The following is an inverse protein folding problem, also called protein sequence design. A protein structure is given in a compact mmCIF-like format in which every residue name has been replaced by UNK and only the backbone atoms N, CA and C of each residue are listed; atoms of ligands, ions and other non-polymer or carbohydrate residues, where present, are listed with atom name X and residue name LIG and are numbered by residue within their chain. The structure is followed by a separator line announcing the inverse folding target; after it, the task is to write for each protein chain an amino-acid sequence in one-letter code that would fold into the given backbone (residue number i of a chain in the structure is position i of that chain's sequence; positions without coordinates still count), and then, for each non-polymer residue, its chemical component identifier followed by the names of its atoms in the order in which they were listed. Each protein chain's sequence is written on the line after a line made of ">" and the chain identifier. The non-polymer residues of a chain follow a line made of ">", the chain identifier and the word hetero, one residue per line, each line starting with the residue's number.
data_IF_727587391470
#
_entry.id   IF_727587391470
#
_cell.length_a   1.000
_cell.length_b   1.000
_cell.length_c   1.000
_cell.angle_alpha   90.00
_cell.angle_beta   90.00
_cell.angle_gamma   90.00
#
_symmetry.space_group_name_H-M   'P 1'
#
loop_
_entity.id
_entity.type
_entity.pdbx_description
1 polymer ?
#
# COMPACT_ATOMS: atom_id res chain seq x y z
N UNK A 1 -56.19 -16.76 4.57
CA UNK A 1 -54.94 -17.09 3.59
C UNK A 1 -55.02 -18.70 4.02
N UNK A 2 -55.25 -19.49 2.61
CA UNK A 2 -54.42 -20.62 2.71
C UNK A 2 -53.02 -20.96 3.21
N UNK A 3 -53.15 -21.84 4.13
CA UNK A 3 -51.42 -22.28 5.04
C UNK A 3 -50.66 -22.75 3.58
N UNK A 4 -51.06 -23.62 2.60
CA UNK A 4 -50.10 -23.69 1.50
C UNK A 4 -49.60 -22.38 0.78
N UNK A 5 -50.28 -21.11 1.25
CA UNK A 5 -49.85 -19.97 0.42
C UNK A 5 -48.58 -19.36 1.10
N UNK A 6 -48.30 -19.62 2.69
CA UNK A 6 -47.77 -19.29 3.31
C UNK A 6 -46.14 -20.00 3.26
N UNK A 7 -46.33 -21.15 3.30
CA UNK A 7 -45.22 -21.84 3.09
C UNK A 7 -44.73 -22.13 1.99
N UNK A 8 -45.27 -21.74 0.39
CA UNK A 8 -45.06 -21.78 -0.64
C UNK A 8 -44.14 -20.30 -0.30
N UNK A 9 -44.31 -19.04 0.01
CA UNK A 9 -43.48 -18.05 0.32
C UNK A 9 -42.43 -18.03 0.98
N UNK A 10 -42.60 -18.72 2.15
CA UNK A 10 -41.75 -19.22 3.05
C UNK A 10 -39.59 -19.97 2.55
N UNK A 11 -40.80 -21.16 1.91
CA UNK A 11 -39.69 -21.91 1.00
C UNK A 11 -39.01 -20.92 -0.26
N UNK A 12 -39.83 -19.97 -0.94
CA UNK A 12 -39.51 -18.97 -1.84
C UNK A 12 -38.29 -17.72 -1.37
N UNK A 13 -38.52 -17.39 -0.07
CA UNK A 13 -37.84 -16.87 1.03
C UNK A 13 -36.45 -17.45 1.38
N UNK A 14 -36.51 -18.54 2.09
CA UNK A 14 -35.11 -19.19 1.99
C UNK A 14 -34.48 -19.86 0.99
N UNK A 15 -35.31 -20.02 -0.10
CA UNK A 15 -34.52 -20.01 -1.90
C UNK A 15 -33.89 -19.12 -2.33
N UNK A 16 -34.70 -18.01 -1.95
CA UNK A 16 -33.77 -16.48 -1.91
C UNK A 16 -32.46 -16.22 -1.32
N UNK A 17 -32.46 -16.52 0.00
CA UNK A 17 -31.31 -16.56 1.05
C UNK A 17 -29.92 -17.57 0.53
N UNK A 18 -30.87 -18.83 -0.12
CA UNK A 18 -29.34 -19.73 -0.26
C UNK A 18 -28.91 -19.56 -1.72
N UNK A 19 -29.68 -18.83 -2.78
CA UNK A 19 -28.86 -18.63 -4.16
C UNK A 19 -27.90 -17.08 -3.85
N UNK A 20 -27.92 -16.34 -2.80
CA UNK A 20 -27.43 -15.48 -2.62
C UNK A 20 -26.04 -15.88 -2.02
N UNK A 21 -25.45 -16.72 -2.85
CA UNK A 21 -23.64 -16.87 -3.03
C UNK A 21 -22.98 -15.63 -3.74
N UNK A 22 -22.94 -14.79 -3.14
CA UNK A 22 -22.76 -13.52 -3.38
C UNK A 22 -21.28 -13.74 -3.60
N UNK A 23 -20.68 -13.61 -4.67
CA UNK A 23 -19.06 -13.55 -4.81
C UNK A 23 -18.30 -12.64 -4.07
N UNK A 24 -18.80 -12.91 -2.73
CA UNK A 24 -18.58 -11.37 -2.14
C UNK A 24 -16.95 -11.14 -1.70
N UNK A 25 -16.25 -10.44 -2.02
CA UNK A 25 -14.60 -9.84 -1.94
C UNK A 25 -15.06 -9.27 -0.23
N UNK A 26 -14.21 -9.24 0.23
CA UNK A 26 -13.76 -8.24 1.24
C UNK A 26 -12.86 -7.15 0.80
N UNK A 27 -13.53 -5.89 1.02
CA UNK A 27 -12.69 -4.97 0.59
C UNK A 27 -11.67 -4.15 1.66
N UNK A 28 -10.38 -4.04 1.42
CA UNK A 28 -9.41 -3.24 1.70
C UNK A 28 -9.33 -2.04 1.47
N UNK A 29 -9.66 -1.11 2.36
CA UNK A 29 -9.54 0.77 1.80
C UNK A 29 -8.28 1.05 2.13
N UNK A 30 -7.64 1.43 1.33
CA UNK A 30 -6.14 2.65 2.37
C UNK A 30 -6.53 3.69 2.09
N UNK A 31 -6.33 4.64 3.04
CA UNK A 31 -6.37 6.05 3.21
C UNK A 31 -4.99 6.70 4.03
N UNK A 32 -4.36 7.57 3.30
CA UNK A 32 -3.15 7.83 3.95
C UNK A 32 -2.28 8.71 3.19
N UNK A 33 -0.86 8.78 2.67
CA UNK A 33 -0.25 9.94 1.61
C UNK A 33 0.25 9.52 0.89
N UNK A 34 1.50 9.75 0.26
CA UNK A 34 2.31 9.87 -0.55
C UNK A 34 3.00 8.60 -0.79
N UNK A 35 3.86 8.08 0.53
CA UNK A 35 4.07 6.67 0.79
C UNK A 35 3.24 5.37 0.27
N UNK A 36 1.99 6.07 0.19
CA UNK A 36 1.07 4.99 0.40
C UNK A 36 0.25 4.99 -0.96
N UNK A 37 0.27 6.06 -1.76
CA UNK A 37 -0.90 6.72 -3.04
C UNK A 37 -0.02 5.72 -4.07
N UNK A 38 -1.30 5.48 -5.06
CA UNK A 38 -1.27 5.21 -6.63
C UNK A 38 -0.41 6.11 -7.06
N UNK A 39 0.10 5.77 -8.26
CA UNK A 39 1.36 6.76 -9.35
C UNK A 39 0.41 6.79 -10.54
N UNK A 40 0.01 7.90 -10.86
CA UNK A 40 -0.03 7.97 -12.55
C UNK A 40 1.08 7.51 -13.24
N UNK A 41 0.95 7.33 -14.76
CA UNK A 41 1.88 6.99 -15.87
C UNK A 41 2.95 5.96 -15.34
N UNK A 42 2.34 5.03 -15.12
CA UNK A 42 3.49 4.31 -14.36
C UNK A 42 4.44 3.29 -15.23
N UNK A 43 3.74 3.53 -16.32
CA UNK A 43 5.32 2.82 -17.62
C UNK A 43 6.33 3.86 -17.59
N UNK A 44 6.43 5.28 -17.13
CA UNK A 44 7.11 5.85 -17.19
C UNK A 44 7.69 6.48 -15.83
N UNK A 45 6.97 6.76 -15.01
CA UNK A 45 7.25 7.00 -13.58
C UNK A 45 7.71 5.71 -12.49
N UNK A 46 8.72 5.57 -11.88
CA UNK A 46 8.99 4.73 -11.42
C UNK A 46 8.63 4.65 -9.68
N UNK A 47 8.16 5.82 -9.19
CA UNK A 47 7.81 6.13 -7.81
C UNK A 47 6.74 5.00 -8.00
N UNK A 48 6.45 4.64 -7.19
CA UNK A 48 5.26 3.31 -6.14
C UNK A 48 4.98 4.12 -4.85
N UNK A 49 3.86 3.66 -3.99
CA UNK A 49 3.41 3.69 -3.27
C UNK A 49 3.09 2.23 -2.50
N UNK A 50 3.46 2.07 -1.41
CA UNK A 50 3.13 0.63 -0.26
C UNK A 50 1.71 0.24 -1.03
N UNK A 51 0.77 0.70 -0.50
CA UNK A 51 -0.52 0.77 -0.86
C UNK A 51 -0.63 0.04 -2.43
N UNK A 52 -0.04 0.86 -3.67
CA UNK A 52 0.03 0.48 -4.70
C UNK A 52 0.22 -1.25 -4.93
N UNK A 53 1.06 -1.54 -4.29
CA UNK A 53 1.51 -2.95 -4.12
C UNK A 53 0.61 -4.26 -3.99
N UNK A 54 -0.31 -3.54 -2.88
CA UNK A 54 -0.59 -4.25 -1.73
C UNK A 54 -1.34 -5.77 -2.38
N UNK A 55 -1.87 -4.91 -3.54
CA UNK A 55 -3.11 -6.39 -4.05
C UNK A 55 -2.39 -7.52 -4.79
N UNK A 56 -0.96 -7.41 -5.15
CA UNK A 56 -0.36 -8.52 -5.08
C UNK A 56 0.18 -9.23 -4.35
N UNK A 57 0.02 -9.29 -3.03
CA UNK A 57 0.06 -10.26 -1.84
C UNK A 57 -1.31 -10.81 -1.49
N UNK A 58 -2.29 -10.47 -2.31
CA UNK A 58 -3.75 -11.04 -1.51
C UNK A 58 -3.86 -11.78 -2.85
N UNK A 59 -4.88 -12.90 -2.59
CA UNK A 59 -5.87 -13.99 -3.01
C UNK A 59 -7.23 -12.96 -3.53
N UNK A 60 -7.48 -13.13 -4.39
CA UNK A 60 -9.07 -12.83 -5.32
C UNK A 60 -10.21 -12.46 -4.17
N UNK A 61 -9.92 -13.35 -2.98
CA UNK A 61 -10.88 -13.09 -2.00
C UNK A 61 -11.21 -11.65 -1.00
N UNK A 62 -10.06 -11.19 -1.41
CA UNK A 62 -9.40 -9.45 -0.95
C UNK A 62 -8.75 -8.49 -1.74
N UNK A 63 -10.23 -7.63 -1.91
CA UNK A 63 -9.82 -6.91 -3.08
C UNK A 63 -9.12 -5.25 -2.82
N UNK A 64 -8.04 -4.88 -2.82
CA UNK A 64 -7.39 -3.96 -2.19
C UNK A 64 -8.06 -2.57 -3.03
N UNK A 65 -8.36 -1.46 -2.42
CA UNK A 65 -9.04 -0.31 -2.87
C UNK A 65 -8.33 0.60 -2.47
N UNK A 66 -7.09 1.38 -3.18
CA UNK A 66 -6.02 2.38 -2.45
C UNK A 66 -6.82 3.82 -2.86
N UNK A 67 -7.12 4.21 -1.85
CA UNK A 67 -7.13 5.95 -1.94
C UNK A 67 -6.60 6.96 -1.33
N UNK A 68 -5.34 6.30 -1.03
CA UNK A 68 -4.15 7.18 -0.15
C UNK A 68 -3.77 8.24 -1.49
N UNK A 69 -3.25 9.46 -1.08
CA UNK A 69 -3.22 10.20 -2.24
C UNK A 69 -2.09 11.29 -1.97
N UNK A 70 -1.52 12.03 -3.04
CA UNK A 70 0.38 12.56 -2.55
C UNK A 70 -0.32 14.07 -1.93
N UNK A 71 1.08 13.84 -0.76
CA UNK A 71 1.23 15.16 0.26
C UNK A 71 -0.03 15.61 0.59
N UNK A 72 -1.39 14.81 1.21
CA UNK A 72 -2.55 14.73 2.42
C UNK A 72 -2.01 14.40 3.83
N UNK A 73 -2.15 15.22 4.56
CA UNK A 73 -2.14 14.54 5.72
C UNK A 73 -3.68 14.57 6.39
N UNK A 74 -3.93 13.84 7.96
CA UNK A 74 -4.66 13.34 7.85
C UNK A 74 -6.19 14.50 7.93
N UNK A 75 -6.05 15.48 8.61
CA UNK A 75 -7.00 16.70 8.11
C UNK A 75 -7.12 17.46 6.88
N UNK A 76 -5.94 17.34 5.66
CA UNK A 76 -6.32 17.78 4.59
C UNK A 76 -6.74 16.80 3.97
N UNK A 77 -7.07 15.53 4.10
CA UNK A 77 -8.11 14.19 3.37
C UNK A 77 -9.16 14.35 3.93
N UNK A 78 -9.33 14.80 5.03
CA UNK A 78 -10.83 14.90 5.01
C UNK A 78 -11.49 16.34 4.97
N UNK A 79 -10.47 17.41 4.79
CA UNK A 79 -11.21 18.79 4.33
C UNK A 79 -11.25 18.99 3.46
N UNK A 80 -10.63 18.36 2.44
CA UNK A 80 -11.02 18.33 0.30
C UNK A 80 -11.72 17.36 0.43
N UNK A 81 -12.51 16.10 1.23
CA UNK A 81 -13.93 15.86 1.04
C UNK A 81 -13.28 14.24 -0.12
N UNK A 82 -12.08 13.63 0.68
CA UNK A 82 -11.40 12.55 0.26
C UNK A 82 -12.19 11.68 0.97
N UNK A 83 -12.11 11.88 2.54
CA UNK A 83 -12.61 10.89 3.45
C UNK A 83 -14.02 10.42 3.12
N UNK A 84 -15.05 11.54 2.82
CA UNK A 84 -16.88 10.78 2.69
C UNK A 84 -16.71 10.31 1.35
N UNK A 85 -15.93 10.21 0.01
CA UNK A 85 -15.95 9.27 -0.95
C UNK A 85 -15.78 8.03 -0.39
N UNK A 86 -14.49 7.98 0.81
CA UNK A 86 -14.72 6.85 1.00
C UNK A 86 -15.61 6.06 1.69
N UNK A 87 -16.39 7.01 2.71
CA UNK A 87 -17.17 6.27 3.56
C UNK A 87 -18.84 6.07 2.70
N UNK A 88 -18.52 6.70 1.59
CA UNK A 88 -20.06 6.43 0.77
C UNK A 88 -19.76 4.94 0.27
N UNK A 89 -18.46 3.98 -0.03
CA UNK A 89 -18.21 3.41 -0.60
C UNK A 89 -18.33 1.75 0.51
N UNK A 90 -17.95 2.16 1.73
CA UNK A 90 -17.61 1.19 2.71
C UNK A 90 -18.75 0.57 2.94
N UNK A 91 -18.55 -1.11 2.87
CA UNK A 91 -19.80 -2.04 3.10
C UNK A 91 -19.23 -2.76 4.59
N UNK A 92 -20.60 -3.29 5.47
CA UNK A 92 -20.35 -4.34 6.27
C UNK A 92 -19.35 -5.23 6.20
N UNK A 93 -18.44 -5.48 7.51
CA UNK A 93 -17.12 -6.17 7.24
C UNK A 93 -16.03 -5.46 6.32
N UNK A 94 -16.32 -4.73 5.78
CA UNK A 94 -14.62 -4.20 4.90
C UNK A 94 -13.62 -3.48 5.69
N UNK A 95 -12.08 -3.55 5.46
CA UNK A 95 -11.63 -3.37 6.35
C UNK A 95 -11.64 -1.11 5.73
N UNK A 96 -10.40 -0.77 6.91
CA UNK A 96 -9.92 0.54 6.61
C UNK A 96 -8.84 0.23 7.32
N UNK A 97 -7.79 0.41 6.35
CA UNK A 97 -6.01 0.89 6.56
C UNK A 97 -6.23 2.57 6.54
N UNK A 98 -5.71 2.94 8.08
CA UNK A 98 -5.44 4.64 8.55
C UNK A 98 -4.28 4.68 8.58
N UNK A 99 -3.45 4.89 7.52
CA UNK A 99 -1.71 5.78 7.51
C UNK A 99 -1.56 7.39 7.29
N UNK A 100 -1.09 8.31 8.38
CA UNK A 100 -1.38 9.56 7.87
C UNK A 100 0.19 9.81 9.07
N UNK A 101 0.85 11.03 8.69
CA UNK A 101 1.97 11.74 9.92
C UNK A 101 2.86 12.26 8.97
N UNK A 102 3.25 11.80 7.64
CA UNK A 102 4.31 12.96 6.98
C UNK A 102 4.24 13.78 6.89
N UNK A 103 2.73 14.32 6.55
CA UNK A 103 1.72 15.71 6.01
C UNK A 103 1.43 16.75 7.26
N UNK A 104 1.13 15.54 8.51
CA UNK A 104 0.43 16.41 9.60
C UNK A 104 1.67 16.84 10.22
N UNK A 105 3.19 16.46 10.36
CA UNK A 105 4.27 17.20 10.88
C UNK A 105 4.54 18.65 10.23
N UNK A 106 4.02 18.86 8.97
CA UNK A 106 4.44 19.96 8.54
C UNK A 106 3.48 20.89 9.24
N UNK A 107 4.31 22.33 9.13
CA UNK A 107 3.42 23.70 10.00
C UNK A 107 2.95 24.36 8.86
N UNK A 108 2.82 23.89 7.62
CA UNK A 108 1.18 24.21 6.83
C UNK A 108 -0.16 24.45 7.53
N UNK A 109 -0.86 25.36 7.49
CA UNK A 109 -1.94 25.53 8.33
C UNK A 109 -2.82 24.62 7.78
N UNK A 110 -3.40 24.19 6.35
CA UNK A 110 -4.48 23.24 6.08
C UNK A 110 -3.57 21.78 6.03
N UNK A 111 -2.38 21.47 6.40
CA UNK A 111 -2.67 20.72 6.73
C UNK A 111 -1.55 19.83 8.52
N UNK A 112 -1.05 21.02 9.39
CA UNK A 112 -0.76 20.39 10.27
C UNK A 112 -1.86 19.80 11.41
N UNK A 113 -1.57 19.37 12.16
CA UNK A 113 -2.16 18.55 13.15
C UNK A 113 -1.17 18.25 14.37
N UNK A 114 -1.23 18.46 15.71
CA UNK A 114 -0.57 18.47 16.82
C UNK A 114 -0.84 16.69 17.20
N UNK A 115 -0.44 16.07 17.35
CA UNK A 115 0.41 14.64 18.39
C UNK A 115 -0.47 14.94 19.76
N UNK A 116 -1.22 13.99 19.99
CA UNK A 116 -1.96 13.83 21.35
C UNK A 116 -3.30 14.96 21.53
N UNK A 117 -3.27 15.70 20.57
CA UNK A 117 -4.40 16.36 20.80
C UNK A 117 -5.28 16.68 19.05
N UNK A 118 -5.14 17.27 18.41
CA UNK A 118 -5.38 17.42 16.90
C UNK A 118 -5.29 16.36 15.88
N UNK A 119 -4.33 15.74 15.72
CA UNK A 119 -4.05 14.78 15.51
C UNK A 119 -4.92 13.20 15.80
N UNK A 120 -4.73 12.89 17.39
CA UNK A 120 -5.27 11.99 17.75
C UNK A 120 -6.82 12.40 17.90
N UNK A 121 -7.76 13.03 17.52
CA UNK A 121 -9.10 13.48 17.33
C UNK A 121 -9.52 13.25 15.92
N UNK A 122 -8.23 13.34 14.94
CA UNK A 122 -8.85 12.97 13.97
C UNK A 122 -8.72 11.83 13.40
N UNK A 123 -7.44 11.12 13.83
CA UNK A 123 -7.38 9.78 14.02
C UNK A 123 -8.55 8.39 14.38
N UNK A 124 -9.12 9.63 15.55
CA UNK A 124 -10.14 8.83 16.43
C UNK A 124 -11.63 9.01 15.66
N UNK A 125 -11.49 9.95 14.52
CA UNK A 125 -12.88 10.70 14.42
C UNK A 125 -13.11 9.30 12.93
N UNK A 126 -11.95 8.97 12.16
CA UNK A 126 -11.30 7.88 10.86
C UNK A 126 -12.16 6.87 11.64
N UNK A 127 -11.84 5.98 12.94
CA UNK A 127 -12.27 4.84 13.58
C UNK A 127 -13.02 5.34 13.39
N UNK A 128 -14.35 6.03 14.40
CA UNK A 128 -15.76 6.08 14.69
C UNK A 128 -16.47 6.18 12.69
N UNK A 129 -16.00 7.23 12.20
CA UNK A 129 -16.70 7.26 11.01
C UNK A 129 -16.72 5.87 10.05
N UNK A 130 -15.77 5.09 10.11
CA UNK A 130 -15.74 3.77 9.34
C UNK A 130 -16.32 2.41 10.28
N UNK A 131 -16.73 2.54 11.88
CA UNK A 131 -17.58 1.81 12.44
C UNK A 131 -19.20 2.24 12.18
N UNK A 132 -19.30 3.74 11.70
CA UNK A 132 -20.48 3.91 11.86
C UNK A 132 -21.02 3.05 10.40
N UNK A 133 -20.19 2.81 9.28
CA UNK A 133 -20.61 2.55 7.96
C UNK A 133 -20.35 0.68 8.20
N UNK A 134 -20.05 -0.08 9.31
CA UNK A 134 -20.24 -1.49 9.87
C UNK A 134 -18.80 -1.64 9.14
N UNK A 135 -17.51 -1.12 8.80
CA UNK A 135 -16.29 -1.21 7.96
C UNK A 135 -15.56 -1.25 9.99
N UNK A 136 -14.32 -2.09 9.47
CA UNK A 136 -13.54 -2.27 10.63
C UNK A 136 -11.91 -1.86 10.11
N UNK A 137 -11.60 -0.51 11.17
CA UNK A 137 -10.52 0.40 11.15
C UNK A 137 -9.08 -0.43 11.20
N UNK A 138 -8.52 0.27 10.89
CA UNK A 138 -6.92 -0.43 11.61
C UNK A 138 -6.10 0.47 11.14
N UNK A 139 -5.30 1.18 12.34
CA UNK A 139 -4.85 1.95 12.15
C UNK A 139 -3.17 1.66 12.09
N UNK A 140 -2.35 2.38 11.42
CA UNK A 140 -0.72 2.15 11.05
C UNK A 140 -0.02 3.58 11.51
N UNK A 141 0.85 3.52 11.83
CA UNK A 141 2.22 5.04 11.70
C UNK A 141 2.57 5.19 10.59
N UNK A 142 2.82 6.30 10.18
CA UNK A 142 4.03 6.23 9.28
C UNK A 142 5.38 5.31 8.65
N UNK A 143 5.39 4.92 7.62
CA UNK A 143 6.67 4.79 7.52
C UNK A 143 7.69 5.08 7.59
N UNK A 144 9.04 4.78 7.67
CA UNK A 144 10.02 5.58 8.08
C UNK A 144 10.45 6.10 6.73
N UNK A 145 11.59 7.51 7.18
CA UNK A 145 11.58 8.40 6.59
C UNK A 145 13.27 8.38 6.42
N UNK A 146 14.07 7.60 5.20
CA UNK A 146 15.80 7.20 5.34
C UNK A 146 16.29 8.27 5.68
N UNK A 147 16.95 8.38 6.86
CA UNK A 147 17.49 9.38 7.17
C UNK A 147 18.92 9.07 8.23
N UNK A 148 20.12 9.29 7.79
CA UNK A 148 21.34 8.72 8.26
C UNK A 148 22.31 10.18 8.82
N UNK A 149 21.48 10.58 8.86
CA UNK A 149 21.95 12.44 8.91
C UNK A 149 21.42 12.67 10.31
N UNK A 150 22.15 12.87 11.60
CA UNK A 150 21.86 13.70 12.72
C UNK A 150 22.03 15.40 12.26
N UNK A 151 20.84 16.28 11.37
CA UNK A 151 21.39 17.48 12.10
C UNK A 151 21.34 17.97 13.16
N UNK A 152 21.86 19.03 13.49
CA UNK A 152 21.90 20.32 14.40
C UNK A 152 20.88 20.80 14.74
N UNK A 153 19.41 21.08 14.93
CA UNK A 153 18.29 21.57 14.56
C UNK A 153 17.90 22.27 13.96
N UNK A 154 17.67 22.44 12.47
CA UNK A 154 16.58 23.21 11.89
C UNK A 154 16.27 22.63 10.70
N UNK A 155 14.84 22.40 10.85
CA UNK A 155 14.12 21.35 10.57
C UNK A 155 14.14 21.65 8.87
N UNK A 156 14.28 20.31 8.12
CA UNK A 156 14.21 20.61 6.89
C UNK A 156 12.95 20.33 6.45
N UNK A 157 12.13 20.68 5.23
CA UNK A 157 11.43 19.90 4.91
C UNK A 157 11.53 18.86 3.57
N UNK A 158 10.79 17.78 3.75
CA UNK A 158 11.13 16.77 2.38
C UNK A 158 10.93 16.74 1.47
N UNK A 159 9.51 18.10 1.37
CA UNK A 159 8.49 18.18 0.44
C UNK A 159 9.82 19.29 -0.51
N UNK A 160 10.72 20.30 -0.15
CA UNK A 160 11.53 21.01 -0.64
C UNK A 160 12.82 20.14 -1.58
N UNK A 161 12.92 19.07 -1.46
CA UNK A 161 14.16 18.27 -1.95
C UNK A 161 13.43 17.41 -3.31
N UNK A 162 12.31 17.58 -3.35
CA UNK A 162 11.43 16.79 -4.85
C UNK A 162 11.90 17.82 -5.96
N UNK A 163 12.68 19.15 -5.63
CA UNK A 163 12.42 20.33 -6.77
C UNK A 163 14.42 20.32 -6.70
N UNK A 164 15.27 19.65 -5.72
CA UNK A 164 16.60 19.76 -5.64
C UNK A 164 17.19 19.02 -6.94
N UNK A 165 18.48 19.65 -7.47
CA UNK A 165 19.42 19.32 -7.93
C UNK A 165 20.08 18.33 -7.19
N UNK A 166 20.68 17.19 -8.39
CA UNK A 166 21.42 15.79 -7.63
C UNK A 166 22.94 16.39 -6.79
N UNK A 167 22.78 15.82 -5.62
CA UNK A 167 23.90 16.29 -4.91
C UNK A 167 24.38 15.16 -3.85
N UNK A 168 25.67 15.25 -3.17
CA UNK A 168 26.06 14.21 -2.80
C UNK A 168 25.13 14.06 -1.21
N UNK A 169 25.08 13.07 -0.55
CA UNK A 169 24.20 12.33 0.48
C UNK A 169 25.20 12.92 1.76
N UNK A 170 24.26 13.75 2.54
CA UNK A 170 24.91 13.80 3.95
C UNK A 170 24.47 12.68 4.96
N UNK A 171 25.67 12.12 5.38
CA UNK A 171 26.08 10.98 6.37
C UNK A 171 26.79 11.21 7.13
N UNK A 172 25.99 11.33 8.66
CA UNK A 172 27.01 11.09 9.90
C UNK A 172 26.73 10.49 11.15
N UNK A 173 26.06 8.69 10.66
CA UNK A 173 25.44 8.27 11.54
C UNK A 173 25.21 6.70 10.72
N UNK A 174 25.43 5.46 11.34
CA UNK A 174 25.23 4.34 10.91
C UNK A 174 24.14 3.72 11.10
N UNK A 175 23.39 4.67 12.30
CA UNK A 175 22.41 4.63 12.81
C UNK A 175 21.02 4.95 11.98
N UNK A 176 20.12 4.55 11.72
CA UNK A 176 18.91 5.27 11.04
C UNK A 176 18.06 5.99 12.01
N UNK A 177 17.65 7.05 12.00
CA UNK A 177 17.42 8.23 12.58
C UNK A 177 16.13 8.31 12.35
N UNK A 178 15.50 8.52 13.00
CA UNK A 178 13.30 8.55 12.98
C UNK A 178 13.35 9.96 12.65
N UNK A 179 12.32 10.82 12.44
CA UNK A 179 11.96 11.79 12.09
C UNK A 179 10.66 12.48 12.32
N UNK A 180 9.66 11.32 12.97
CA UNK A 180 8.62 11.43 12.78
C UNK A 180 7.84 11.72 14.13
N UNK A 181 9.21 11.57 15.29
CA UNK A 181 9.04 11.75 16.82
C UNK A 181 7.61 11.36 17.53
N UNK A 182 6.56 12.60 18.02
CA UNK A 182 5.64 12.19 18.70
C UNK A 182 4.21 11.45 17.61
N UNK A 183 4.43 11.70 16.33
CA UNK A 183 3.85 11.45 15.52
C UNK A 183 3.73 9.54 15.70
N UNK A 184 4.56 9.03 15.81
CA UNK A 184 5.02 7.50 15.88
C UNK A 184 3.96 7.06 16.95
N UNK A 185 4.13 7.96 18.06
CA UNK A 185 3.29 7.12 19.36
C UNK A 185 1.25 7.24 19.55
N UNK A 186 1.29 8.55 18.52
CA UNK A 186 -0.34 8.80 18.37
C UNK A 186 -0.92 7.76 17.60
N UNK A 187 -0.74 7.39 16.67
CA UNK A 187 -1.79 6.42 16.40
C UNK A 187 -1.72 4.89 17.35
N UNK A 188 -0.48 4.33 17.91
CA UNK A 188 -0.49 3.28 18.60
C UNK A 188 -1.75 3.90 19.60
N UNK A 189 -1.17 5.12 20.39
CA UNK A 189 -2.43 5.37 21.87
C UNK A 189 -4.12 5.36 21.48
N UNK A 190 -3.78 5.92 20.15
CA UNK A 190 -5.55 6.13 19.78
C UNK A 190 -6.45 4.46 19.27
N UNK A 191 -4.71 3.86 19.36
CA UNK A 191 -5.64 2.59 18.70
C UNK A 191 -5.80 1.37 19.97
N UNK A 192 -4.83 1.64 20.82
CA UNK A 192 -5.40 1.40 21.95
C UNK A 192 -5.90 1.69 22.97
N UNK A 193 -6.49 3.30 22.76
CA UNK A 193 -7.74 4.12 23.12
C UNK A 193 -8.88 3.46 23.07
N UNK A 194 -9.01 3.48 21.25
CA UNK A 194 -9.99 3.19 20.65
C UNK A 194 -10.44 1.42 20.31
N UNK A 195 -9.32 0.59 21.09
CA UNK A 195 -9.44 -0.81 21.09
C UNK A 195 -9.75 -1.50 19.48
N UNK A 196 -8.38 -0.87 18.47
CA UNK A 196 -8.17 -1.05 17.08
C UNK A 196 -6.83 -1.88 16.44
N UNK A 197 -6.94 -2.52 15.59
CA UNK A 197 -5.49 -2.99 15.12
C UNK A 197 -4.70 -2.34 14.85
N UNK A 198 -3.28 -2.14 15.39
CA UNK A 198 -2.56 -1.57 15.29
C UNK A 198 -0.99 -2.15 14.54
N UNK A 199 -0.52 -1.22 13.23
CA UNK A 199 0.49 -1.87 12.62
C UNK A 199 1.62 -0.83 12.94
N UNK A 200 2.76 -1.02 13.72
CA UNK A 200 3.48 -0.55 13.48
C UNK A 200 4.65 -0.73 12.54
N UNK A 201 4.28 0.29 11.31
CA UNK A 201 4.72 0.11 9.91
C UNK A 201 6.48 0.84 10.07
N UNK A 202 6.24 2.34 11.17
CA UNK A 202 7.29 3.17 11.18
C UNK A 202 8.60 1.74 11.68
N UNK A 203 8.45 1.04 12.47
CA UNK A 203 9.37 0.07 12.87
C UNK A 203 9.44 -0.80 12.13
N UNK A 204 8.77 -1.54 11.15
CA UNK A 204 8.97 -2.68 10.06
C UNK A 204 9.95 -2.25 9.39
N UNK A 205 9.72 -0.84 9.06
CA UNK A 205 10.29 -0.02 7.98
C UNK A 205 12.24 0.55 8.02
N UNK A 206 11.68 0.44 9.62
CA UNK A 206 13.13 1.44 9.86
C UNK A 206 14.00 0.37 9.96
N UNK A 207 13.60 -0.96 10.78
CA UNK A 207 14.37 -2.10 10.88
C UNK A 207 14.71 -2.86 9.68
N UNK A 208 14.00 -2.80 8.81
CA UNK A 208 14.28 -3.31 7.09
C UNK A 208 15.27 -2.47 6.20
N UNK A 209 15.14 -1.15 6.60
CA UNK A 209 15.83 -0.03 5.77
C UNK A 209 18.03 -0.62 6.91
N UNK A 210 17.29 -0.13 8.27
CA UNK A 210 19.01 -0.39 8.76
C UNK A 210 19.92 -1.46 8.85
N UNK A 211 18.90 -3.15 8.37
CA UNK A 211 19.26 -4.22 7.73
C UNK A 211 20.36 -3.69 6.64
N UNK A 212 19.64 -3.39 5.41
CA UNK A 212 20.56 -2.81 4.53
C UNK A 212 21.61 -1.79 4.28
N UNK A 213 21.65 -1.36 5.27
CA UNK A 213 22.81 -0.43 6.10
C UNK A 213 22.59 0.97 4.99
N UNK A 214 23.69 2.18 4.82
CA UNK A 214 23.29 3.16 3.64
C UNK A 214 23.39 2.74 2.85
N UNK A 215 24.19 2.41 2.34
CA UNK A 215 24.18 2.21 0.70
C UNK A 215 23.10 1.30 0.10
N UNK A 216 22.74 0.12 0.57
CA UNK A 216 21.83 -0.54 0.44
C UNK A 216 20.31 -0.13 0.93
N UNK A 217 19.57 0.89 1.47
CA UNK A 217 18.77 1.17 1.55
C UNK A 217 18.34 2.34 0.61
N UNK A 218 19.33 2.88 -0.62
CA UNK A 218 19.10 3.67 -1.14
C UNK A 218 17.97 2.94 -2.65
N UNK A 219 18.49 1.25 -2.95
CA UNK A 219 17.63 0.82 -3.73
C UNK A 219 16.31 0.80 -3.53
N UNK A 220 15.59 0.77 -2.61
CA UNK A 220 14.34 1.06 -2.25
C UNK A 220 13.53 2.15 -2.49
N UNK A 221 14.25 3.53 -2.46
CA UNK A 221 13.64 4.96 -2.38
C UNK A 221 13.72 5.36 -4.12
N UNK A 222 13.37 6.45 -4.51
CA UNK A 222 13.60 7.12 -5.61
C UNK A 222 15.10 7.61 -5.68
N UNK A 223 15.71 7.09 -5.36
CA UNK A 223 17.53 7.18 -5.56
C UNK A 223 17.91 6.82 -7.09
N UNK A 224 18.00 7.92 -8.41
CA UNK A 224 18.31 7.92 -9.70
C UNK A 224 19.64 8.98 -9.53
N UNK A 225 20.44 8.64 -10.11
CA UNK A 225 21.70 9.35 -10.76
C UNK A 225 20.88 10.17 -11.99
N UNK A 226 22.06 10.94 -12.41
CA UNK A 226 21.50 11.98 -13.70
C UNK A 226 21.72 10.97 -15.45
N UNK A 227 20.16 10.60 -15.66
CA UNK A 227 20.87 9.77 -17.07
C UNK A 227 20.43 8.16 -16.85
N UNK A 228 19.64 7.92 -15.24
CA UNK A 228 19.33 6.19 -15.38
C UNK A 228 18.03 5.89 -15.89
N UNK A 229 17.51 6.82 -15.18
CA UNK A 229 15.83 7.14 -15.82
C UNK A 229 15.39 8.37 -17.03
N UNK A 230 14.96 8.07 -17.92
CA UNK A 230 14.60 8.71 -18.84
C UNK A 230 13.30 10.19 -18.14
N UNK A 231 12.36 9.38 -17.44
CA UNK A 231 11.20 10.60 -16.90
C UNK A 231 12.12 11.43 -15.74
N UNK A 232 13.54 10.93 -15.32
CA UNK A 232 14.10 11.86 -14.23
C UNK A 232 15.35 12.25 -14.73
N UNK A 233 15.53 12.75 -16.12
CA UNK A 233 17.10 12.70 -16.71
C UNK A 233 18.16 13.61 -15.65
N UNK A 234 17.88 14.52 -14.68
CA UNK A 234 18.34 15.18 -13.98
C UNK A 234 18.72 14.49 -12.32
N UNK A 235 18.84 12.69 -12.82
CA UNK A 235 18.63 12.42 -11.37
C UNK A 235 17.64 12.58 -10.12
N UNK A 236 17.48 11.72 -9.47
CA UNK A 236 16.51 12.32 -7.95
C UNK A 236 17.13 11.37 -6.73
N UNK A 237 17.39 12.31 -5.81
CA UNK A 237 17.65 11.81 -4.33
C UNK A 237 16.37 11.91 -3.50
N UNK A 238 15.44 11.07 -3.45
CA UNK A 238 14.45 11.22 -2.28
C UNK A 238 14.70 10.38 -1.46
N UNK A 239 14.30 10.51 0.03
CA UNK A 239 14.66 9.68 1.02
C UNK A 239 13.04 9.32 1.32
N UNK A 240 11.77 9.45 1.38
CA UNK A 240 10.65 9.31 1.88
C UNK A 240 10.03 8.45 0.44
N UNK A 241 10.12 8.37 -0.72
CA UNK A 241 9.23 7.87 -1.82
C UNK A 241 9.51 6.73 -2.26
N UNK A 242 9.20 5.77 -2.45
CA UNK A 242 9.58 4.22 -2.99
C UNK A 242 9.40 4.64 -4.54
N UNK A 243 10.64 3.74 -5.05
CA UNK A 243 10.14 2.61 -6.18
C UNK A 243 9.59 1.81 -6.17
N UNK A 244 9.35 1.16 -7.58
CA UNK A 244 9.05 -0.22 -7.87
C UNK A 244 9.30 -1.16 -6.84
N UNK A 245 10.69 -1.55 -6.18
CA UNK A 245 11.10 -2.30 -5.91
C UNK A 245 10.87 -1.82 -4.22
N UNK A 246 10.96 -0.52 -3.60
CA UNK A 246 10.93 -0.34 -2.45
C UNK A 246 9.71 -0.67 -2.37
N UNK A 247 8.64 -0.83 -2.72
CA UNK A 247 6.92 -0.30 -2.24
C UNK A 247 6.84 -1.39 -2.53
N UNK A 248 7.15 -2.63 -3.13
CA UNK A 248 6.85 -4.11 -3.27
C UNK A 248 7.54 -4.63 -2.02
N UNK A 249 8.41 -4.57 -1.38
CA UNK A 249 9.06 -5.27 -0.59
C UNK A 249 8.38 -4.78 0.93
N UNK A 250 8.14 -3.22 0.94
CA UNK A 250 7.88 -2.67 1.79
C UNK A 250 5.72 -2.93 1.96
N UNK A 251 5.46 -3.42 0.83
CA UNK A 251 3.85 -3.99 1.17
C UNK A 251 4.36 -5.71 1.69
N UNK A 252 5.06 -6.00 0.87
CA UNK A 252 5.19 -7.61 1.39
C UNK A 252 5.60 -7.59 2.94
N UNK A 253 6.05 -7.18 3.36
CA UNK A 253 6.36 -6.67 4.92
C UNK A 253 4.95 -6.37 5.84
N UNK A 254 4.15 -5.24 5.70
CA UNK A 254 3.39 -4.92 6.00
C UNK A 254 1.76 -5.59 5.93
N UNK A 255 1.74 -6.61 4.93
CA UNK A 255 0.63 -7.59 4.56
C UNK A 255 0.99 -8.69 5.82
N UNK A 256 2.06 -9.02 6.02
CA UNK A 256 2.42 -10.20 6.98
C UNK A 256 2.29 -9.28 8.00
N UNK A 257 2.71 -7.91 8.75
CA UNK A 257 2.07 -7.25 9.71
C UNK A 257 0.91 -7.07 10.11
N UNK A 258 -0.04 -6.97 8.85
CA UNK A 258 -1.27 -6.81 8.79
C UNK A 258 -2.14 -7.98 9.40
N UNK A 259 -1.61 -9.50 8.66
CA UNK A 259 -2.54 -10.33 9.13
C UNK A 259 -2.12 -11.05 10.02
N UNK A 260 -1.05 -10.47 11.19
CA UNK A 260 -0.84 -11.08 12.36
C UNK A 260 -1.73 -10.17 13.19
N UNK A 261 -1.61 -9.34 12.52
CA UNK A 261 -2.78 -7.89 13.90
C UNK A 261 -4.46 -8.33 13.22
N UNK A 262 -4.48 -8.71 12.09
CA UNK A 262 -6.12 -9.42 11.41
C UNK A 262 -5.91 -10.55 11.02
N UNK A 263 -6.33 -11.30 11.61
CA UNK A 263 -6.22 -12.75 11.55
C UNK A 263 -6.95 -13.25 10.40
N UNK A 264 -8.12 -12.33 10.00
CA UNK A 264 -8.84 -13.03 8.55
C UNK A 264 -8.47 -13.03 7.33
N UNK A 265 -7.04 -12.09 7.58
CA UNK A 265 -6.02 -11.72 6.54
C UNK A 265 -5.27 -12.98 5.86
N UNK A 266 -4.67 -13.67 7.47
CA UNK A 266 -4.03 -14.90 6.90
C UNK A 266 -4.01 -15.38 5.94
N UNK A 267 -5.26 -16.32 5.91
CA UNK A 267 -5.57 -17.53 5.01
C UNK A 267 -5.61 -16.30 3.53
N UNK A 268 -5.53 -15.06 3.03
CA UNK A 268 -6.02 -14.56 1.88
C UNK A 268 -4.33 -14.70 1.12
N UNK A 269 -3.13 -13.65 2.18
CA UNK A 269 -2.02 -13.57 2.36
C UNK A 269 -1.27 -14.35 1.22
N UNK A 270 -0.22 -13.95 0.09
CA UNK A 270 0.40 -14.79 -1.35
C UNK A 270 1.78 -14.41 -1.23
N UNK A 271 2.62 -15.08 -1.21
CA UNK A 271 3.82 -14.42 -1.75
C UNK A 271 4.24 -14.96 -2.78
N UNK A 272 3.92 -14.57 -4.04
CA UNK A 272 4.51 -14.93 -5.16
C UNK A 272 6.22 -14.03 -5.50
N UNK A 273 6.72 -15.21 -6.08
CA UNK A 273 8.27 -14.84 -6.38
C UNK A 273 8.11 -13.48 -7.27
N UNK A 274 7.14 -13.22 -8.78
CA UNK A 274 7.25 -12.15 -9.27
C UNK A 274 5.70 -12.02 -9.73
N UNK A 275 5.04 -10.69 -9.50
CA UNK A 275 3.72 -9.76 -9.55
C UNK A 275 3.78 -8.74 -10.59
N UNK A 276 2.77 -9.05 -11.88
CA UNK A 276 2.78 -8.40 -13.08
C UNK A 276 1.12 -8.15 -13.11
N UNK A 277 1.76 -6.39 -13.65
CA UNK A 277 0.39 -5.68 -13.93
C UNK A 277 1.00 -4.97 -15.23
N UNK A 278 0.58 -4.53 -16.18
CA UNK A 278 -0.32 -3.36 -17.10
C UNK A 278 0.04 -2.46 -16.66
N UNK A 279 -0.95 -1.88 -15.29
CA UNK A 279 -1.03 -0.79 -14.45
C UNK A 279 0.04 -0.89 -13.28
N UNK A 280 0.54 -1.07 -13.09
CA UNK A 280 1.98 -0.77 -12.37
C UNK A 280 1.32 -1.27 -10.95
N UNK A 281 0.88 -2.30 -10.74
CA UNK A 281 0.20 -3.07 -9.38
C UNK A 281 1.41 -3.84 -8.94
N UNK A 282 1.95 -4.37 -9.67
CA UNK A 282 3.26 -5.26 -9.64
C UNK A 282 4.73 -4.48 -9.95
N UNK A 283 5.28 -5.80 -9.41
CA UNK A 283 7.23 -5.43 -9.60
C UNK A 283 7.63 -5.57 -10.94
N UNK A 284 6.33 -6.24 -11.87
CA UNK A 284 6.96 -5.81 -13.01
C UNK A 284 5.72 -5.82 -13.81
N UNK A 285 6.01 -4.91 -14.65
CA UNK A 285 5.10 -4.46 -15.61
C UNK A 285 5.44 -5.15 -17.41
N UNK A 286 5.77 -6.06 -17.57
CA UNK A 286 6.42 -6.61 -18.33
C UNK A 286 6.12 -8.49 -18.14
N UNK A 287 5.52 -8.75 -18.83
CA UNK A 287 5.58 -10.43 -18.07
C UNK A 287 6.66 -11.00 -18.75
N UNK A 288 7.00 -10.96 -19.94
CA UNK A 288 8.25 -11.43 -20.43
C UNK A 288 9.12 -11.33 -19.37
N UNK A 289 9.53 -9.68 -19.46
CA UNK A 289 10.36 -9.49 -18.37
C UNK A 289 10.74 -10.20 -17.25
N UNK A 290 9.58 -10.53 -16.05
CA UNK A 290 9.36 -11.09 -15.01
C UNK A 290 9.78 -12.94 -15.45
N UNK A 291 9.87 -13.32 -17.02
CA UNK A 291 10.42 -14.53 -16.89
C UNK A 291 12.05 -14.57 -17.24
N UNK A 292 12.44 -13.46 -18.05
CA UNK A 292 13.45 -13.40 -18.40
C UNK A 292 14.54 -13.66 -16.98
N UNK A 293 14.06 -12.37 -15.72
CA UNK A 293 14.47 -12.36 -14.42
C UNK A 293 14.36 -13.78 -13.90
N UNK A 294 13.62 -15.00 -13.67
CA UNK A 294 13.54 -15.56 -13.14
C UNK A 294 14.53 -16.80 -13.19
N UNK A 295 14.49 -17.11 -12.16
CA UNK A 295 16.27 -18.48 -12.11
C UNK A 295 15.94 -19.64 -13.05
N UNK A 296 17.24 -20.59 -13.18
CA UNK A 296 17.02 -21.74 -14.26
C UNK A 296 16.61 -22.79 -13.02
N UNK A 297 17.15 -22.40 -12.01
CA UNK A 297 17.38 -24.06 -10.84
C UNK A 297 15.62 -24.28 -10.10
N UNK A 298 14.93 -23.22 -10.14
CA UNK A 298 13.33 -23.30 -9.40
C UNK A 298 12.58 -23.12 -10.31
N UNK A 299 11.17 -23.25 -9.61
CA UNK A 299 9.76 -23.08 -10.41
C UNK A 299 9.37 -21.81 -9.88
N UNK A 300 9.24 -20.34 -10.85
CA UNK A 300 8.88 -19.54 -10.49
C UNK A 300 7.68 -19.18 -10.17
N UNK A 301 6.81 -19.23 -9.42
CA UNK A 301 5.41 -18.33 -9.52
C UNK A 301 5.58 -16.53 -9.81
N UNK A 302 4.52 -16.84 -10.55
CA UNK A 302 3.82 -15.46 -11.36
C UNK A 302 2.85 -15.14 -11.42
N UNK A 303 2.41 -14.03 -10.73
CA UNK A 303 0.57 -13.31 -10.45
C UNK A 303 0.55 -12.52 -11.41
N UNK A 304 -0.24 -12.86 -11.93
CA UNK A 304 -0.81 -11.73 -13.33
C UNK A 304 -2.17 -11.20 -12.22
N UNK A 305 -1.56 -9.93 -11.96
CA UNK A 305 -3.14 -9.15 -11.77
C UNK A 305 -3.62 -8.21 -12.77
N UNK A 306 -3.57 -8.08 -13.45
CA UNK A 306 -4.62 -7.34 -14.86
C UNK A 306 -3.88 -7.70 -16.76
N UNK A 307 -4.74 -6.93 -17.16
CA UNK A 307 -4.22 -7.04 -18.48
C UNK A 307 -4.48 -8.01 -19.35
N UNK A 308 -4.48 -8.18 -21.10
CA UNK A 308 -4.72 -9.54 -21.86
C UNK A 308 -3.09 -9.31 -22.15
N UNK A 309 -2.90 -11.10 -22.00
CA UNK A 309 -1.26 -11.42 -22.33
C UNK A 309 -1.40 -12.17 -23.27
N UNK A 310 -1.03 -12.20 -24.67
CA UNK A 310 -0.73 -13.33 -25.28
C UNK A 310 0.65 -14.25 -25.29
N UNK A 311 -0.23 -15.14 -24.96
CA UNK A 311 0.63 -16.42 -24.39
C UNK A 311 2.19 -17.03 -25.63
N UNK A 312 1.47 -16.80 -27.06
CA UNK A 312 2.17 -17.13 -27.94
C UNK A 312 3.41 -16.19 -28.28
N UNK A 313 3.46 -15.15 -27.83
CA UNK A 313 4.62 -14.22 -27.59
C UNK A 313 5.37 -14.05 -26.27
N UNK A 314 5.15 -15.10 -25.57
CA UNK A 314 6.18 -15.74 -24.56
C UNK A 314 7.31 -16.56 -24.51
N UNK A 315 8.58 -15.97 -24.30
CA UNK A 315 9.29 -17.57 -24.43
C UNK A 315 10.18 -17.62 -23.27
N UNK A 316 9.94 -19.13 -22.25
CA UNK A 316 10.28 -19.30 -20.94
C UNK A 316 11.93 -19.83 -21.24
N UNK A 317 12.40 -20.02 -22.33
CA UNK A 317 13.93 -20.37 -22.25
C UNK A 317 14.08 -21.50 -21.44
N UNK A 318 13.34 -22.25 -21.68
CA UNK A 318 13.35 -23.61 -20.55
C UNK A 318 13.12 -23.52 -19.17
N UNK A 319 12.49 -22.20 -18.57
CA UNK A 319 12.19 -21.76 -17.53
C UNK A 319 10.68 -22.87 -16.89
N UNK A 320 11.18 -23.06 -15.60
CA UNK A 320 9.69 -23.66 -14.88
C UNK A 320 9.05 -22.39 -14.59
N UNK A 321 8.08 -22.13 -15.06
CA UNK A 321 7.14 -20.96 -15.04
C UNK A 321 5.53 -21.53 -14.10
N UNK A 322 5.13 -20.77 -12.92
CA UNK A 322 3.72 -20.92 -12.78
C UNK A 322 3.17 -19.81 -12.53
N UNK A 323 2.12 -19.69 -13.75
CA UNK A 323 1.25 -18.44 -13.90
C UNK A 323 0.05 -18.46 -12.62
N UNK A 324 -0.45 -17.40 -11.92
CA UNK A 324 -1.40 -17.42 -11.26
C UNK A 324 -2.39 -15.96 -11.83
N UNK A 325 -3.62 -16.29 -11.91
CA UNK A 325 -4.53 -15.27 -12.47
C UNK A 325 -5.26 -14.25 -11.45
N UNK A 326 -5.27 -13.27 -11.44
CA UNK A 326 -6.38 -12.55 -10.72
C UNK A 326 -7.55 -12.09 -11.46
N UNK A 327 -8.82 -12.26 -10.87
CA UNK A 327 -9.98 -12.14 -11.89
C UNK A 327 -10.16 -10.82 -12.26
N UNK A 328 -10.16 -11.39 -14.18
CA UNK A 328 -9.96 -10.04 -15.04
C UNK A 328 -8.70 -10.68 -15.96
N UNK A 329 -7.67 -10.78 -15.28
CA UNK A 329 -6.07 -11.07 -16.25
C UNK A 329 -6.63 -11.99 -17.14
N UNK A 330 -6.15 -12.07 -18.15
CA UNK A 330 -5.81 -13.11 -19.39
C UNK A 330 -4.69 -13.52 -19.79
N UNK A 331 -4.46 -14.39 -19.82
CA UNK A 331 -3.28 -15.41 -20.58
C UNK A 331 -3.61 -16.20 -21.48
N UNK A 332 -3.85 -15.87 -23.05
CA UNK A 332 -4.05 -16.76 -23.90
C UNK A 332 -3.48 -16.58 -25.08
N UNK A 333 -3.08 -17.82 -25.82
CA UNK A 333 -2.85 -17.47 -27.51
C UNK A 333 -3.59 -16.87 -28.19
N UNK A 334 -3.19 -15.93 -28.67
CA UNK A 334 -3.88 -15.26 -30.21
C UNK A 334 -4.17 -16.23 -31.00
N UNK A 335 -5.29 -15.77 -31.73
CA UNK A 335 -6.00 -16.75 -32.46
C UNK A 335 -5.90 -16.33 -33.95
#
# INVERSE_FOLDING_TARGET
>A
MKLSTIINSLLLCVAAILFASSNKHTTVFIVGDSTAANKSHPETNPERGWGMALQGFFDSKIRVDNHALNGRSSKSFIGEGHWAKVLDLIKPGDYVIIQFGHNDEKKKADRYTEPGTTFDATLTRYVNETREKGGIPVLMNSVVRRNFFRKSDNGIDDESLRNTVYTDEKINSDTLIDTHGAYLLSPRNVAKKMNVPFVDANKITHDYEQSLGIIGSRKLHMWFKPGEVASIPKGRQDNTHYNIYGAHNVASLLVDALAKEVPAFKKHVRHYDYVVSKRGFGNYMSLQKAIDEAPTDKTTRIYILDGKWDKSKIDTKGKKIRFDLYPGAELKKSK
#
